data_IF_807826312965
#
_entry.id   IF_807826312965
#
_cell.length_a   1.000
_cell.length_b   1.000
_cell.length_c   1.000
_cell.angle_alpha   90.00
_cell.angle_beta   90.00
_cell.angle_gamma   90.00
#
_symmetry.space_group_name_H-M   'P 1'
#
loop_
_entity.id
_entity.type
_entity.pdbx_description
1 polymer ?
#
# COMPACT_ATOMS: atom_id res chain seq x y z
N UNK A 1 20.29 -1.44 -14.55
CA UNK A 1 19.45 -2.87 -14.20
C UNK A 1 18.14 -1.79 -13.65
N UNK A 2 17.75 -2.59 -14.03
CA UNK A 2 16.31 -2.07 -13.77
C UNK A 2 15.67 -2.26 -12.13
N UNK A 3 15.18 -1.38 -11.39
CA UNK A 3 15.03 -1.68 -9.60
C UNK A 3 14.21 -2.34 -9.64
N UNK A 4 14.51 -3.47 -8.72
CA UNK A 4 14.14 -4.36 -8.13
C UNK A 4 12.68 -4.06 -7.41
N UNK A 5 11.94 -3.27 -7.06
CA UNK A 5 10.83 -2.73 -7.03
C UNK A 5 10.13 -2.44 -8.71
N UNK A 6 10.37 -2.08 -9.15
CA UNK A 6 10.00 -1.86 -10.73
C UNK A 6 9.78 -3.79 -11.41
N UNK A 7 10.54 -4.42 -11.45
CA UNK A 7 10.17 -5.14 -11.87
C UNK A 7 9.27 -6.30 -11.05
N UNK A 8 9.15 -5.98 -9.16
CA UNK A 8 8.40 -6.83 -8.52
C UNK A 8 6.60 -5.99 -8.47
N UNK A 9 6.59 -4.64 -9.05
CA UNK A 9 5.66 -4.28 -9.36
C UNK A 9 4.63 -4.52 -11.13
N UNK A 10 5.63 -4.64 -11.88
CA UNK A 10 4.98 -5.05 -13.00
C UNK A 10 4.91 -6.65 -13.76
N UNK A 11 5.53 -7.58 -12.13
CA UNK A 11 4.61 -9.42 -12.07
C UNK A 11 3.87 -9.13 -11.50
N UNK A 12 3.56 -7.93 -10.33
CA UNK A 12 1.84 -8.05 -9.61
C UNK A 12 1.20 -7.17 -10.53
N UNK A 13 1.11 -6.41 -11.31
CA UNK A 13 0.49 -6.39 -12.37
C UNK A 13 0.04 -7.04 -13.97
N UNK A 14 0.74 -7.58 -13.98
CA UNK A 14 0.90 -8.95 -14.63
C UNK A 14 0.13 -10.07 -14.41
N UNK A 15 0.31 -10.64 -13.10
CA UNK A 15 -0.99 -11.12 -12.78
C UNK A 15 -2.08 -10.72 -12.29
N UNK A 16 -2.35 -9.56 -12.22
CA UNK A 16 -3.51 -9.01 -11.56
C UNK A 16 -4.41 -8.91 -13.11
N UNK A 17 -3.94 -8.61 -14.19
CA UNK A 17 -4.07 -8.97 -15.32
C UNK A 17 -4.92 -9.59 -15.97
N UNK A 18 -3.97 -10.73 -15.93
CA UNK A 18 -4.47 -12.21 -16.26
C UNK A 18 -5.54 -12.70 -15.70
N UNK A 19 -5.20 -12.74 -14.38
CA UNK A 19 -6.47 -12.96 -13.21
C UNK A 19 -8.32 -12.34 -13.83
N UNK A 20 -7.84 -11.31 -13.72
CA UNK A 20 -8.99 -10.10 -14.52
C UNK A 20 -9.36 -10.05 -15.84
N UNK A 21 -8.63 -10.81 -16.38
CA UNK A 21 -8.75 -10.92 -18.44
C UNK A 21 -10.38 -10.99 -18.51
N UNK A 22 -11.22 -10.20 -19.60
CA UNK A 22 -11.84 -10.66 -20.05
C UNK A 22 -12.44 -12.06 -20.63
N UNK A 23 -11.09 -12.56 -21.26
CA UNK A 23 -11.48 -13.93 -22.38
C UNK A 23 -10.69 -15.46 -21.21
N UNK A 24 -9.80 -14.79 -20.85
CA UNK A 24 -8.72 -16.21 -20.15
C UNK A 24 -8.72 -15.99 -18.46
N UNK A 25 -9.41 -14.83 -18.05
CA UNK A 25 -9.25 -14.80 -16.43
C UNK A 25 -9.86 -15.56 -15.91
N UNK A 26 -9.41 -15.86 -14.75
CA UNK A 26 -9.95 -17.15 -13.79
C UNK A 26 -11.53 -16.27 -13.09
N UNK A 27 -11.34 -15.45 -13.19
CA UNK A 27 -12.65 -14.42 -12.10
C UNK A 27 -13.76 -14.28 -13.56
N UNK A 28 -13.66 -14.16 -14.65
CA UNK A 28 -14.42 -13.67 -15.51
C UNK A 28 -14.42 -15.67 -15.82
N UNK A 29 -13.40 -16.61 -15.82
CA UNK A 29 -14.10 -17.89 -15.75
C UNK A 29 -15.15 -18.63 -15.00
N UNK A 30 -14.82 -18.13 -13.51
CA UNK A 30 -15.86 -17.95 -12.40
C UNK A 30 -16.91 -17.96 -12.65
N UNK A 31 -17.10 -16.53 -12.78
CA UNK A 31 -18.27 -15.37 -13.18
C UNK A 31 -19.49 -16.31 -14.23
N UNK A 32 -18.45 -16.65 -15.33
CA UNK A 32 -19.40 -17.42 -16.72
C UNK A 32 -19.80 -18.88 -16.26
N UNK A 33 -19.38 -19.46 -15.47
CA UNK A 33 -19.45 -20.85 -15.14
C UNK A 33 -20.71 -21.12 -13.83
N UNK A 34 -20.34 -20.43 -12.83
CA UNK A 34 -21.10 -20.48 -11.70
C UNK A 34 -22.00 -19.53 -12.14
N UNK A 35 -22.56 -18.17 -12.17
CA UNK A 35 -23.76 -17.28 -12.53
C UNK A 35 -24.18 -16.68 -14.03
N UNK A 36 -23.57 -17.66 -15.54
CA UNK A 36 -23.81 -17.23 -16.34
C UNK A 36 -23.29 -16.08 -16.91
N UNK A 37 -22.79 -15.47 -16.01
CA UNK A 37 -22.62 -13.94 -16.42
C UNK A 37 -21.79 -13.65 -17.93
N UNK A 38 -21.97 -12.67 -18.54
CA UNK A 38 -20.79 -12.32 -19.84
C UNK A 38 -19.46 -11.81 -19.07
N UNK A 39 -18.76 -12.21 -20.13
CA UNK A 39 -16.98 -11.14 -19.40
C UNK A 39 -17.03 -9.89 -19.41
N UNK A 40 -17.00 -9.47 -17.86
CA UNK A 40 -16.40 -8.18 -17.87
C UNK A 40 -15.29 -7.86 -17.49
N UNK A 41 -14.84 -6.51 -18.40
CA UNK A 41 -14.04 -6.10 -18.52
C UNK A 41 -13.47 -4.77 -17.39
N UNK A 42 -12.84 -5.94 -16.16
CA UNK A 42 -12.75 -4.81 -14.47
C UNK A 42 -11.91 -4.05 -14.78
N UNK A 43 -10.87 -4.03 -15.48
CA UNK A 43 -9.87 -2.66 -15.45
C UNK A 43 -10.02 -1.78 -16.57
N UNK A 44 -11.04 -1.97 -17.40
CA UNK A 44 -11.86 -0.61 -18.00
C UNK A 44 -13.16 -0.14 -17.34
N UNK A 45 -13.30 -0.74 -16.59
CA UNK A 45 -14.86 0.12 -16.07
C UNK A 45 -13.87 1.06 -14.52
N UNK A 46 -14.51 1.68 -14.63
CA UNK A 46 -14.69 2.71 -13.34
C UNK A 46 -14.88 2.26 -11.90
N UNK A 47 -16.03 1.75 -12.33
CA UNK A 47 -16.58 1.26 -10.79
C UNK A 47 -15.19 0.33 -9.93
N UNK A 48 -14.35 -0.57 -10.68
CA UNK A 48 -13.59 -1.75 -10.55
C UNK A 48 -12.39 -1.10 -10.58
N UNK A 49 -12.23 -0.13 -10.75
CA UNK A 49 -10.41 0.31 -11.25
C UNK A 49 -9.99 0.35 -9.48
N UNK A 50 -10.78 1.33 -8.83
CA UNK A 50 -10.02 1.92 -7.52
C UNK A 50 -10.24 0.58 -6.97
N UNK A 51 -11.21 -0.14 -6.84
CA UNK A 51 -11.06 -1.27 -5.68
C UNK A 51 -9.94 -2.10 -5.56
N UNK A 52 -9.99 -2.10 -7.64
CA UNK A 52 -8.67 -2.90 -8.11
C UNK A 52 -7.63 -3.02 -7.48
N UNK A 53 -7.17 -1.81 -7.80
CA UNK A 53 -5.78 -0.69 -7.17
C UNK A 53 -5.34 -0.97 -6.16
N UNK A 54 -6.56 -1.26 -4.98
CA UNK A 54 -6.68 -0.88 -3.29
C UNK A 54 -6.27 -2.49 -3.04
N UNK A 55 -6.90 -3.30 -3.58
CA UNK A 55 -6.67 -4.76 -3.02
C UNK A 55 -5.43 -5.52 -3.39
N UNK A 56 -5.35 -4.90 -5.02
CA UNK A 56 -3.91 -5.73 -5.12
C UNK A 56 -2.54 -4.82 -4.41
N UNK A 57 -2.76 -3.54 -4.27
CA UNK A 57 -1.63 -2.90 -3.09
C UNK A 57 -1.45 -3.43 -2.03
N UNK A 58 -2.61 -3.83 -1.30
CA UNK A 58 -2.57 -4.76 -0.34
C UNK A 58 -2.24 -5.62 -0.70
N UNK A 59 -2.50 -6.82 -1.19
CA UNK A 59 -1.76 -7.96 -1.68
C UNK A 59 -0.55 -7.91 -2.21
N UNK A 60 0.25 -6.88 -2.95
CA UNK A 60 1.31 -7.11 -2.63
C UNK A 60 2.24 -6.29 -1.93
N UNK A 61 1.96 -5.56 -0.81
CA UNK A 61 2.60 -5.14 0.37
C UNK A 61 2.59 -5.88 1.51
N UNK A 62 1.59 -7.22 1.59
CA UNK A 62 1.21 -7.55 2.87
C UNK A 62 2.16 -8.54 3.36
N UNK A 63 2.96 -9.20 2.98
CA UNK A 63 3.85 -10.21 2.76
C UNK A 63 5.13 -9.19 3.56
N UNK A 64 5.67 -8.08 3.02
CA UNK A 64 6.71 -7.66 3.66
C UNK A 64 6.40 -6.45 5.11
N UNK A 65 5.28 -6.26 5.40
CA UNK A 65 4.66 -5.64 6.30
C UNK A 65 4.75 -6.75 7.11
N UNK A 66 3.77 -7.91 7.06
CA UNK A 66 4.28 -9.00 7.62
C UNK A 66 5.78 -9.69 8.50
N UNK A 67 6.81 -9.35 8.01
CA UNK A 67 8.02 -9.64 8.13
C UNK A 67 8.21 -8.63 8.95
N UNK A 68 8.44 -7.63 8.85
CA UNK A 68 8.64 -6.18 9.64
C UNK A 68 7.59 -6.86 11.33
N UNK A 69 6.30 -6.80 11.19
CA UNK A 69 6.25 -7.37 12.89
C UNK A 69 6.57 -8.42 13.20
N UNK A 70 6.57 -9.47 12.58
CA UNK A 70 6.98 -10.50 13.04
C UNK A 70 8.57 -10.50 13.48
N UNK A 71 9.85 -9.43 12.64
CA UNK A 71 10.69 -9.70 13.16
C UNK A 71 10.48 -8.49 14.62
N UNK A 72 9.20 -7.63 14.79
CA UNK A 72 8.96 -7.21 16.01
C UNK A 72 8.27 -7.70 17.12
N UNK A 73 7.66 -8.75 17.07
CA UNK A 73 7.33 -10.06 17.60
C UNK A 73 8.50 -10.53 18.33
N UNK A 74 9.58 -11.51 17.39
CA UNK A 74 10.10 -12.05 17.94
C UNK A 74 11.21 -11.52 18.76
N UNK A 75 11.67 -10.27 18.77
CA UNK A 75 12.41 -9.21 20.04
C UNK A 75 11.53 -8.81 21.27
N UNK A 76 10.40 -9.63 21.17
CA UNK A 76 9.33 -9.00 22.61
C UNK A 76 10.21 -9.91 23.67
N UNK A 77 10.52 -10.23 24.97
CA UNK A 77 11.29 -11.04 25.61
C UNK A 77 10.20 -12.01 26.11
N UNK A 78 10.32 -13.01 26.14
CA UNK A 78 9.25 -14.87 26.34
C UNK A 78 8.98 -15.04 27.63
N UNK A 79 10.07 -14.15 28.30
CA UNK A 79 9.79 -14.22 30.30
C UNK A 79 8.68 -13.59 30.46
N UNK A 80 8.49 -12.35 30.03
CA UNK A 80 7.10 -11.84 30.14
C UNK A 80 5.99 -12.69 29.73
N UNK A 81 5.97 -13.56 28.77
CA UNK A 81 4.81 -14.02 28.31
C UNK A 81 4.57 -15.30 29.50
N UNK A 82 5.30 -15.54 29.96
CA UNK A 82 6.10 -16.79 30.97
C UNK A 82 5.33 -16.46 32.48
N UNK A 83 5.71 -15.05 32.87
CA UNK A 83 5.22 -14.50 34.04
C UNK A 83 3.88 -14.28 33.89
N UNK A 84 2.82 -13.89 32.97
CA UNK A 84 1.87 -13.56 32.64
C UNK A 84 0.98 -15.17 32.81
N UNK A 85 1.72 -16.17 32.22
CA UNK A 85 1.35 -17.43 32.49
C UNK A 85 0.82 -17.75 33.83
N UNK A 86 2.50 -17.62 34.37
CA UNK A 86 1.87 -17.75 35.95
C UNK A 86 0.87 -17.17 36.96
N UNK A 87 0.58 -16.14 36.29
CA UNK A 87 -0.48 -14.81 36.97
C UNK A 87 -1.96 -15.20 36.33
N UNK A 88 -1.55 -15.95 35.63
CA UNK A 88 -3.01 -16.79 35.21
C UNK A 88 -3.67 -16.28 33.66
N UNK A 89 -2.91 -14.92 33.30
CA UNK A 89 -2.99 -14.52 32.14
C UNK A 89 -3.39 -15.40 30.79
N UNK A 90 -4.33 -15.54 30.18
CA UNK A 90 -4.98 -16.06 29.19
C UNK A 90 -4.31 -15.18 28.14
N UNK A 91 -4.57 -16.00 26.79
CA UNK A 91 -3.83 -15.06 25.30
C UNK A 91 -4.41 -13.77 25.09
N UNK A 92 -5.67 -13.72 25.20
CA UNK A 92 -6.08 -12.48 25.05
C UNK A 92 -5.53 -11.35 25.97
N UNK A 93 -5.52 -11.59 27.36
CA UNK A 93 -4.39 -10.49 28.29
C UNK A 93 -3.11 -10.51 27.70
N UNK A 94 -2.35 -11.24 27.70
CA UNK A 94 -1.13 -11.37 26.86
C UNK A 94 -0.95 -10.39 26.11
N UNK A 95 -1.85 -10.81 24.50
CA UNK A 95 -1.81 -9.80 23.71
C UNK A 95 -2.27 -8.50 24.01
N UNK A 96 -3.03 -8.10 24.48
CA UNK A 96 -3.28 -6.93 24.84
C UNK A 96 -2.28 -5.65 25.65
N UNK A 97 -1.61 -6.73 26.76
CA UNK A 97 -0.88 -6.17 27.93
C UNK A 97 0.58 -6.43 27.56
N UNK A 98 1.06 -7.31 26.53
CA UNK A 98 2.17 -7.29 26.39
C UNK A 98 2.75 -7.65 24.85
N UNK A 99 2.00 -7.88 24.08
CA UNK A 99 2.30 -8.16 22.39
C UNK A 99 1.72 -6.64 21.84
N UNK A 100 0.45 -6.08 21.69
CA UNK A 100 0.57 -5.27 21.30
C UNK A 100 1.61 -3.80 21.70
N UNK A 101 1.58 -3.40 23.32
CA UNK A 101 2.94 -2.40 23.67
C UNK A 101 4.44 -2.69 23.23
N UNK A 102 4.35 -4.06 22.91
CA UNK A 102 5.96 -4.81 22.19
C UNK A 102 6.17 -4.13 20.85
N UNK A 103 4.84 -4.03 20.00
CA UNK A 103 5.47 -3.73 18.79
C UNK A 103 4.59 -2.69 18.64
N UNK A 104 4.09 -1.81 19.45
CA UNK A 104 3.72 -0.01 19.17
C UNK A 104 4.68 0.69 18.13
N UNK A 105 6.23 0.59 19.24
CA UNK A 105 7.34 1.57 18.21
C UNK A 105 7.42 0.90 16.63
N UNK A 106 7.18 -0.13 16.61
CA UNK A 106 7.45 -0.57 15.05
C UNK A 106 6.07 0.01 14.04
N UNK A 107 5.12 -0.16 14.72
CA UNK A 107 3.68 -0.21 13.55
C UNK A 107 3.65 1.52 13.68
N UNK A 108 4.31 2.63 14.70
CA UNK A 108 4.26 3.79 14.39
C UNK A 108 5.58 4.55 13.87
N UNK A 109 6.66 3.34 13.11
CA UNK A 109 7.70 3.90 12.52
C UNK A 109 6.97 3.62 10.96
N UNK A 110 6.53 2.34 10.85
CA UNK A 110 5.26 1.71 9.54
C UNK A 110 4.56 2.72 8.91
N UNK A 111 3.57 3.46 10.38
CA UNK A 111 2.87 4.14 9.71
C UNK A 111 3.61 5.76 9.69
N UNK A 112 4.78 6.35 10.17
CA UNK A 112 4.56 7.66 9.65
C UNK A 112 5.71 7.39 8.12
N UNK A 113 6.38 6.18 7.87
CA UNK A 113 6.79 5.64 6.70
C UNK A 113 5.96 6.00 5.88
N UNK A 114 4.47 5.33 5.96
CA UNK A 114 3.48 5.03 5.17
C UNK A 114 2.74 6.40 4.13
N UNK A 115 2.46 7.50 6.03
CA UNK A 115 2.15 8.62 5.72
C UNK A 115 3.01 9.46 4.65
N UNK A 116 4.59 9.50 4.92
CA UNK A 116 5.50 10.23 4.18
C UNK A 116 5.66 10.01 2.54
N UNK A 117 4.80 8.25 2.33
CA UNK A 117 5.25 8.01 0.87
C UNK A 117 3.98 8.56 0.61
N UNK A 118 2.46 8.88 1.03
CA UNK A 118 1.09 8.68 0.61
C UNK A 118 0.87 9.37 -0.63
N UNK A 119 1.76 10.90 -0.93
CA UNK A 119 1.45 11.95 -2.51
C UNK A 119 2.37 10.92 -3.36
N UNK A 120 3.08 9.88 -2.98
CA UNK A 120 3.95 9.13 -3.85
C UNK A 120 3.64 7.88 -4.58
N UNK A 121 2.55 7.20 -3.72
CA UNK A 121 2.10 5.78 -3.84
C UNK A 121 1.31 5.41 -4.92
N UNK A 122 1.74 4.19 -5.48
CA UNK A 122 0.50 3.88 -6.69
C UNK A 122 1.69 4.44 -8.04
N UNK A 123 2.04 5.16 -8.33
CA UNK A 123 2.43 5.48 -9.68
C UNK A 123 2.84 4.07 -10.76
N UNK A 124 3.67 3.59 -10.53
CA UNK A 124 4.13 2.53 -10.71
C UNK A 124 3.02 1.25 -11.20
N UNK A 125 2.03 1.24 -9.84
CA UNK A 125 0.87 0.10 -9.98
C UNK A 125 -0.05 0.69 -10.67
N UNK A 126 -0.20 2.31 -10.29
CA UNK A 126 -1.57 2.50 -11.91
C UNK A 126 -0.82 2.82 -12.83
N UNK A 127 0.10 3.07 -13.45
CA UNK A 127 0.38 3.21 -14.75
C UNK A 127 0.95 2.39 -15.82
N UNK A 128 0.88 0.67 -14.64
CA UNK A 128 0.69 -0.60 -15.60
C UNK A 128 -0.69 -1.31 -15.29
N UNK A 129 -1.34 -0.59 -14.91
CA UNK A 129 -2.76 -1.14 -14.85
C UNK A 129 -3.74 -0.45 -15.47
N UNK A 130 -3.20 1.02 -15.42
CA UNK A 130 -4.69 1.89 -16.31
C UNK A 130 -4.21 2.30 -17.46
N UNK A 131 -5.91 2.64 -17.96
CA UNK A 131 -5.67 2.58 -19.36
C UNK A 131 -6.85 4.14 -19.57
N UNK A 132 -6.71 4.54 -20.68
CA UNK A 132 -7.45 6.04 -21.35
C UNK A 132 -9.01 5.68 -20.77
N UNK A 133 -9.40 4.79 -20.32
CA UNK A 133 -10.92 4.84 -20.37
C UNK A 133 -11.39 5.09 -18.74
N UNK A 134 -10.24 4.83 -17.78
CA UNK A 134 -9.94 4.93 -16.58
C UNK A 134 -9.78 6.14 -15.99
N UNK A 135 -9.10 6.93 -16.98
CA UNK A 135 -8.11 8.29 -16.40
C UNK A 135 -8.97 9.23 -15.16
N UNK A 136 -10.28 9.52 -15.60
CA UNK A 136 -11.28 10.29 -14.70
C UNK A 136 -11.20 9.59 -13.29
N UNK A 137 -10.96 8.37 -12.45
CA UNK A 137 -10.84 7.85 -11.89
C UNK A 137 -9.53 7.04 -11.17
N UNK A 138 -8.55 6.96 -11.95
CA UNK A 138 -7.35 6.25 -11.74
C UNK A 138 -6.43 6.54 -11.78
N UNK A 139 -6.48 8.19 -12.05
CA UNK A 139 -5.46 9.20 -12.36
C UNK A 139 -4.82 9.72 -10.80
N UNK A 140 -3.50 9.97 -10.60
CA UNK A 140 -2.81 10.29 -9.32
C UNK A 140 -2.08 11.00 -9.49
N UNK A 141 -1.57 12.17 -9.12
CA UNK A 141 -0.56 13.15 -9.21
C UNK A 141 0.70 12.58 -9.94
N UNK A 142 1.16 11.58 -9.67
CA UNK A 142 2.48 11.30 -9.87
C UNK A 142 2.30 10.61 -11.79
N UNK A 143 0.97 10.20 -12.16
CA UNK A 143 0.83 9.52 -13.18
C UNK A 143 0.24 11.13 -14.47
N UNK A 144 -0.37 12.01 -14.06
CA UNK A 144 -0.58 13.07 -14.16
C UNK A 144 0.68 13.91 -14.67
N UNK A 145 1.71 13.92 -13.97
CA UNK A 145 2.95 14.53 -13.90
C UNK A 145 3.46 13.88 -15.07
N UNK A 146 3.39 12.44 -15.14
CA UNK A 146 4.44 11.83 -16.04
C UNK A 146 3.58 12.17 -17.48
N UNK A 147 2.41 12.28 -17.68
CA UNK A 147 1.98 12.67 -18.67
C UNK A 147 2.03 14.21 -19.37
N UNK A 148 1.84 14.87 -18.48
CA UNK A 148 2.49 16.28 -18.78
C UNK A 148 3.92 16.56 -19.19
N UNK A 149 4.80 15.58 -18.44
CA UNK A 149 6.51 16.00 -18.59
C UNK A 149 6.54 15.11 -19.75
N UNK A 150 6.34 14.08 -19.73
CA UNK A 150 6.99 12.85 -20.63
C UNK A 150 6.56 13.65 -22.16
N UNK A 151 4.62 12.91 -22.31
CA UNK A 151 4.14 13.38 -23.71
C UNK A 151 3.82 14.04 -24.41
N UNK A 152 3.61 15.33 -23.06
CA UNK A 152 3.07 17.03 -23.02
C UNK A 152 4.48 17.71 -23.43
N UNK A 153 5.80 17.56 -22.76
CA UNK A 153 6.81 17.90 -23.14
C UNK A 153 6.73 19.25 -22.17
N UNK A 154 5.99 19.23 -21.07
CA UNK A 154 5.54 20.19 -20.02
C UNK A 154 6.37 20.35 -18.86
N UNK A 155 8.13 20.42 -18.88
CA UNK A 155 8.95 20.14 -17.35
C UNK A 155 8.52 20.99 -16.58
N UNK A 156 8.32 22.49 -17.16
CA UNK A 156 8.23 23.74 -16.15
C UNK A 156 7.00 22.99 -14.80
N UNK A 157 5.88 22.60 -15.64
CA UNK A 157 4.87 22.63 -15.03
C UNK A 157 4.86 21.22 -13.72
N UNK A 158 5.77 20.34 -14.63
CA UNK A 158 5.95 18.91 -14.32
C UNK A 158 7.14 19.45 -12.90
N UNK A 159 8.02 19.91 -12.90
CA UNK A 159 8.63 20.51 -11.99
C UNK A 159 8.20 21.13 -10.44
N UNK A 160 6.97 22.21 -10.74
CA UNK A 160 6.47 22.75 -9.99
C UNK A 160 5.32 21.70 -9.44
N UNK A 161 4.94 20.67 -10.09
CA UNK A 161 4.10 19.99 -9.35
C UNK A 161 4.90 18.82 -8.40
N UNK A 162 6.24 18.46 -9.22
CA UNK A 162 6.97 17.60 -7.69
C UNK A 162 7.63 18.76 -6.60
N UNK A 163 7.70 19.35 -6.81
CA UNK A 163 8.37 20.32 -5.52
C UNK A 163 6.65 20.86 -4.58
N UNK A 164 5.49 20.83 -5.15
CA UNK A 164 4.71 20.93 -4.42
C UNK A 164 3.98 19.48 -3.53
N UNK A 165 4.53 18.54 -4.44
CA UNK A 165 4.16 17.30 -3.31
C UNK A 165 5.10 17.24 -2.68
N UNK A 166 6.61 17.36 -2.56
CA UNK A 166 7.64 17.27 -1.76
C UNK A 166 7.63 18.03 -0.58
N UNK A 167 6.60 19.45 -0.70
CA UNK A 167 5.88 20.44 0.30
C UNK A 167 5.24 19.73 1.24
N UNK A 168 4.01 18.85 0.25
CA UNK A 168 2.91 18.17 1.05
C UNK A 168 3.38 17.24 1.86
N UNK A 169 4.32 15.92 1.25
CA UNK A 169 4.82 15.24 2.06
C UNK A 169 5.68 16.04 3.06
N UNK A 170 6.43 16.48 2.91
CA UNK A 170 7.18 17.28 4.18
C UNK A 170 6.29 17.89 5.72
N UNK A 171 4.73 18.62 5.10
CA UNK A 171 4.10 18.92 5.94
C UNK A 171 3.23 17.78 6.97
N UNK A 172 3.25 16.82 6.22
CA UNK A 172 2.06 15.59 6.11
C UNK A 172 3.49 14.23 7.08
N UNK A 173 4.63 14.21 6.97
CA UNK A 173 5.97 13.69 7.91
C UNK A 173 5.95 14.35 9.08
N UNK A 174 5.95 15.67 8.81
CA UNK A 174 5.65 16.45 10.09
C UNK A 174 5.26 16.14 11.17
N UNK A 175 3.85 16.77 10.83
CA UNK A 175 2.68 16.52 11.26
C UNK A 175 2.39 14.87 11.85
N UNK A 176 2.67 14.45 11.31
CA UNK A 176 2.72 12.76 11.60
C UNK A 176 3.63 12.29 12.48
N UNK A 177 4.83 12.49 12.57
CA UNK A 177 5.96 12.40 13.72
C UNK A 177 5.39 13.15 15.12
N UNK A 178 5.29 14.45 14.80
CA UNK A 178 4.71 15.42 15.65
C UNK A 178 3.41 14.39 16.67
N UNK A 179 2.81 14.13 16.04
CA UNK A 179 1.54 13.63 16.75
C UNK A 179 1.82 11.79 17.11
N UNK A 180 2.55 11.15 16.61
CA UNK A 180 3.32 10.39 17.16
C UNK A 180 4.07 10.39 18.13
N UNK A 181 4.44 11.61 18.61
CA UNK A 181 5.50 11.54 19.57
C UNK A 181 4.46 11.93 21.05
N UNK A 182 3.27 13.04 20.82
CA UNK A 182 2.70 13.21 21.57
C UNK A 182 1.61 12.10 22.32
N UNK A 183 0.75 10.84 21.30
CA UNK A 183 0.48 9.94 21.16
C UNK A 183 1.12 8.11 22.15
N UNK A 184 1.98 8.20 21.40
CA UNK A 184 2.78 7.34 21.92
C UNK A 184 4.29 7.38 22.76
N UNK A 185 4.74 8.93 22.85
CA UNK A 185 6.14 9.22 23.71
C UNK A 185 6.86 8.64 22.78
N UNK A 186 7.09 8.47 21.60
CA UNK A 186 8.04 8.27 20.78
C UNK A 186 7.98 8.67 19.55
N UNK A 187 9.27 9.27 18.77
CA UNK A 187 9.66 10.02 17.18
C UNK A 187 10.09 9.64 16.62
N UNK A 188 10.72 9.64 15.17
CA UNK A 188 11.48 9.34 14.61
C UNK A 188 13.00 10.61 14.52
N UNK A 189 12.35 11.45 15.20
CA UNK A 189 13.60 12.57 15.70
C UNK A 189 12.83 13.71 16.59
#
# INVERSE_FOLDING_TARGET
>A
SIPKTFFRNMLAAGIVTAILSPSTGAVNMFLKNVFGMEPVHFLAKEEFFRPIVVASGIWKSFGMSAVYYLAALSSIDTELYEAAKMDGAGKLKQTWHITLPGIKTIAIVLLVLQVGAIVTIGFEQIFLLYNPLVYDVGDVISTYAYRLGIEQTRFSLTSAIGLSQSFVNFILVYATNKLAKRLAGWSLW
#
